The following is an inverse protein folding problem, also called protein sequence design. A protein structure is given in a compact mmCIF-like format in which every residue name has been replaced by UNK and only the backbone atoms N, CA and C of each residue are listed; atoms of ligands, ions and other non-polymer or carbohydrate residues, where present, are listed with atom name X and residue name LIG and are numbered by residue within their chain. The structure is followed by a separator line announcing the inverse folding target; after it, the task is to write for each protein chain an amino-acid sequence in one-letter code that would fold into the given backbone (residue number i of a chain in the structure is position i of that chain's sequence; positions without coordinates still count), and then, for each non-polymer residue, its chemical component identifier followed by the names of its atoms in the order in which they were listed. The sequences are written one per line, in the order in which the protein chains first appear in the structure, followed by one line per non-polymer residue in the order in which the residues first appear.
data_IF_509245676066
#
_entry.id   IF_509245676066
#
_cell.length_a   1.000
_cell.length_b   1.000
_cell.length_c   1.000
_cell.angle_alpha   90.00
_cell.angle_beta   90.00
_cell.angle_gamma   90.00
#
_symmetry.space_group_name_H-M   'P 1'
#
loop_
_entity.id
_entity.type
_entity.pdbx_description
1 polymer ?
#
# COMPACT_ATOMS: atom_id res chain seq x y z
N UNK A 1 -49.38 13.95 -8.45
CA UNK A 1 -49.07 14.49 -6.81
C UNK A 1 -47.64 15.74 -6.75
N UNK A 2 -47.81 16.64 -6.58
CA UNK A 2 -46.56 17.48 -6.18
C UNK A 2 -46.52 17.54 -4.78
N UNK A 3 -45.30 17.50 -4.31
CA UNK A 3 -45.04 17.47 -3.20
C UNK A 3 -44.77 18.44 -2.70
N UNK A 4 -45.62 19.68 -1.52
CA UNK A 4 -45.52 21.36 -1.57
C UNK A 4 -44.32 20.66 -0.35
N UNK A 5 -42.89 20.63 -1.29
CA UNK A 5 -41.75 20.72 0.21
C UNK A 5 -41.39 22.06 1.14
N UNK A 6 -41.97 21.47 2.05
CA UNK A 6 -41.83 22.84 3.06
C UNK A 6 -40.21 22.59 3.21
N UNK A 7 -39.28 23.51 3.11
CA UNK A 7 -38.03 23.79 3.44
C UNK A 7 -37.86 23.92 4.60
N UNK A 8 -37.83 22.80 5.53
CA UNK A 8 -37.64 23.22 7.01
C UNK A 8 -35.89 23.40 6.89
N UNK A 9 -35.27 24.15 7.68
CA UNK A 9 -33.93 24.61 7.59
C UNK A 9 -33.10 23.89 8.64
N UNK A 10 -33.28 22.51 8.30
CA UNK A 10 -32.48 20.90 8.67
C UNK A 10 -31.12 21.21 7.85
N UNK A 11 -30.25 20.91 9.03
CA UNK A 11 -29.01 20.21 8.60
C UNK A 11 -28.87 19.01 8.30
N UNK A 12 -28.26 18.51 7.01
CA UNK A 12 -28.04 17.28 6.68
C UNK A 12 -26.70 16.86 7.02
N UNK A 13 -26.64 15.76 7.42
CA UNK A 13 -25.04 14.96 7.34
C UNK A 13 -25.11 13.92 6.85
N UNK A 14 -23.88 13.61 5.92
CA UNK A 14 -23.63 12.57 5.46
C UNK A 14 -21.84 11.86 6.04
N UNK A 15 -22.34 10.93 6.59
CA UNK A 15 -20.93 10.23 7.52
C UNK A 15 -20.86 8.79 6.98
N UNK A 16 -19.33 8.59 6.70
CA UNK A 16 -18.74 7.33 6.26
C UNK A 16 -17.38 7.40 6.76
N UNK A 17 -16.74 6.15 6.70
CA UNK A 17 -15.78 6.05 6.94
C UNK A 17 -15.15 5.35 5.54
N UNK A 18 -14.16 6.08 4.74
CA UNK A 18 -12.66 5.70 3.87
C UNK A 18 -11.33 4.65 4.72
N UNK A 19 -10.80 3.81 4.66
CA UNK A 19 -10.09 3.40 4.80
C UNK A 19 -9.00 3.24 3.86
N UNK A 20 -8.05 3.90 3.69
CA UNK A 20 -6.67 3.52 2.67
C UNK A 20 -5.62 2.60 3.06
N UNK A 21 -5.18 1.74 2.25
CA UNK A 21 -4.25 0.99 2.73
C UNK A 21 -3.06 1.48 1.65
N UNK A 22 -2.25 1.72 2.02
CA UNK A 22 -0.36 1.36 0.81
C UNK A 22 0.20 0.83 1.70
N UNK A 23 1.40 0.27 0.40
CA UNK A 23 2.69 -0.77 0.83
C UNK A 23 3.37 0.12 2.07
N UNK A 24 4.25 -0.64 3.06
CA UNK A 24 4.83 -0.06 4.01
C UNK A 24 5.77 1.04 3.09
N UNK A 25 6.04 2.26 3.88
CA UNK A 25 6.65 3.35 3.32
C UNK A 25 8.24 2.93 3.10
N UNK A 26 8.50 2.30 3.95
CA UNK A 26 9.92 1.61 4.54
C UNK A 26 10.11 0.84 4.26
N UNK A 27 10.56 0.58 2.58
CA UNK A 27 10.78 -0.24 2.21
C UNK A 27 12.71 0.44 1.86
N UNK A 28 13.75 -0.62 2.31
CA UNK A 28 15.11 -0.20 2.05
C UNK A 28 15.05 -0.27 0.45
N UNK A 29 15.61 0.79 -0.44
CA UNK A 29 16.31 0.96 -1.49
C UNK A 29 17.56 -0.03 -2.15
N UNK A 30 17.30 -0.68 -3.16
CA UNK A 30 18.08 -1.87 -3.48
C UNK A 30 19.65 -0.73 -3.87
N UNK A 31 20.57 -1.39 -3.28
CA UNK A 31 21.72 -0.71 -3.68
C UNK A 31 22.06 -0.85 -5.75
N UNK A 32 22.73 -0.30 -6.00
CA UNK A 32 23.73 -0.32 -7.17
C UNK A 32 23.92 -2.26 -7.03
N UNK A 33 24.48 -1.98 -6.44
CA UNK A 33 25.43 -3.45 -6.75
C UNK A 33 24.04 -4.59 -6.62
N UNK A 34 23.56 -4.39 -5.25
CA UNK A 34 22.35 -5.50 -5.40
C UNK A 34 21.73 -5.61 -6.69
N UNK A 35 21.69 -4.23 -6.94
CA UNK A 35 20.55 -4.85 -8.37
C UNK A 35 21.28 -5.31 -9.60
N UNK A 36 22.41 -4.66 -10.01
CA UNK A 36 23.70 -5.77 -10.67
C UNK A 36 23.33 -6.69 -10.27
N UNK A 37 24.06 -7.40 -9.17
CA UNK A 37 23.58 -9.03 -8.80
C UNK A 37 22.67 -9.73 -9.35
N UNK A 38 21.26 -9.07 -9.04
CA UNK A 38 20.18 -9.37 -9.32
C UNK A 38 20.03 -9.34 -10.65
N UNK A 39 20.20 -8.33 -11.55
CA UNK A 39 20.03 -8.70 -12.95
C UNK A 39 21.13 -9.54 -13.98
N UNK A 40 22.49 -9.62 -13.21
CA UNK A 40 23.40 -10.65 -13.73
C UNK A 40 23.01 -12.33 -13.12
N UNK A 41 22.51 -12.29 -12.33
CA UNK A 41 22.00 -13.77 -12.02
C UNK A 41 20.62 -13.76 -12.98
N UNK A 42 19.75 -13.33 -13.30
CA UNK A 42 18.27 -13.31 -14.13
C UNK A 42 19.04 -13.47 -15.07
N UNK A 43 19.78 -12.53 -15.94
CA UNK A 43 20.48 -12.85 -17.31
C UNK A 43 21.10 -14.61 -17.77
N UNK A 44 21.94 -14.72 -16.18
CA UNK A 44 22.27 -16.27 -16.38
C UNK A 44 21.27 -17.19 -16.32
N UNK A 45 20.44 -17.17 -15.76
CA UNK A 45 18.90 -17.75 -15.37
C UNK A 45 18.44 -18.12 -16.77
N UNK A 46 18.06 -17.26 -17.74
CA UNK A 46 17.37 -16.73 -18.95
C UNK A 46 18.45 -18.00 -19.70
N UNK A 47 19.95 -17.83 -19.68
CA UNK A 47 20.76 -18.84 -20.58
C UNK A 47 20.56 -20.27 -20.27
N UNK A 48 19.82 -20.40 -19.12
CA UNK A 48 19.72 -21.85 -18.78
C UNK A 48 20.25 -22.27 -17.58
N UNK A 49 21.40 -21.66 -16.90
CA UNK A 49 22.60 -21.89 -15.66
C UNK A 49 21.44 -22.50 -14.28
N UNK A 50 22.29 -23.23 -13.84
CA UNK A 50 21.91 -24.11 -12.21
C UNK A 50 22.29 -22.69 -11.31
N UNK A 51 21.66 -23.02 -10.31
CA UNK A 51 22.42 -21.50 -9.58
C UNK A 51 23.59 -21.95 -8.69
N UNK A 52 23.94 -23.02 -9.04
CA UNK A 52 25.58 -23.78 -8.54
C UNK A 52 26.61 -23.17 -9.32
N UNK A 53 26.27 -23.16 -10.51
CA UNK A 53 26.91 -22.79 -11.83
C UNK A 53 27.37 -21.54 -11.64
N UNK A 54 25.79 -20.54 -11.20
CA UNK A 54 26.15 -19.29 -11.36
C UNK A 54 26.46 -19.00 -9.84
N UNK A 55 26.38 -19.39 -9.07
CA UNK A 55 27.74 -18.91 -7.32
C UNK A 55 29.03 -19.53 -8.03
N UNK A 56 29.68 -19.86 -8.83
CA UNK A 56 30.85 -20.75 -9.30
C UNK A 56 31.11 -19.47 -10.28
N UNK A 57 30.49 -18.95 -11.10
CA UNK A 57 30.86 -17.93 -12.22
C UNK A 57 31.05 -16.85 -11.47
N UNK A 58 30.31 -16.20 -10.54
CA UNK A 58 30.01 -15.47 -9.40
C UNK A 58 31.76 -15.17 -8.98
N UNK A 59 31.66 -16.16 -8.29
CA UNK A 59 33.00 -16.80 -7.59
C UNK A 59 34.22 -16.38 -8.52
N UNK A 60 34.04 -16.76 -9.32
CA UNK A 60 35.57 -17.00 -10.54
C UNK A 60 35.88 -15.73 -11.29
N UNK A 61 34.38 -14.94 -11.23
CA UNK A 61 34.93 -13.37 -11.57
C UNK A 61 35.77 -12.38 -10.41
N UNK A 62 35.61 -12.73 -8.71
CA UNK A 62 35.95 -12.31 -7.79
C UNK A 62 34.26 -11.26 -7.37
N UNK A 63 33.73 -11.48 -7.87
CA UNK A 63 32.18 -10.68 -6.80
C UNK A 63 32.02 -11.20 -5.67
N UNK A 64 31.55 -10.70 -4.71
CA UNK A 64 31.66 -10.91 -3.27
C UNK A 64 29.85 -10.48 -2.82
N UNK A 65 29.34 -11.42 -2.08
CA UNK A 65 27.77 -10.72 -1.39
C UNK A 65 28.24 -9.22 -0.95
N UNK A 66 27.47 -8.91 -0.63
CA UNK A 66 26.92 -7.28 0.07
C UNK A 66 27.23 -7.52 1.63
N UNK A 67 27.48 -8.53 2.29
CA UNK A 67 28.37 -8.95 2.95
C UNK A 67 30.13 -8.94 2.72
N UNK A 68 30.29 -9.66 2.29
CA UNK A 68 32.11 -10.11 1.72
C UNK A 68 32.27 -11.04 1.83
N UNK A 69 30.97 -12.07 1.76
CA UNK A 69 30.86 -13.67 1.61
C UNK A 69 31.08 -14.01 -0.09
N UNK A 70 31.84 -14.95 -0.46
CA UNK A 70 32.01 -16.41 -1.25
C UNK A 70 30.25 -16.49 -1.64
N UNK A 71 29.63 -16.64 -2.79
CA UNK A 71 28.58 -17.24 -2.97
C UNK A 71 28.60 -18.75 -3.21
N UNK A 72 27.32 -19.13 -2.70
CA UNK A 72 26.52 -20.27 -2.59
C UNK A 72 25.37 -20.64 -3.27
N UNK A 73 24.59 -21.47 -4.25
CA UNK A 73 23.50 -21.62 -5.02
C UNK A 73 22.52 -20.87 -3.92
N UNK A 74 22.41 -21.27 -2.58
CA UNK A 74 21.30 -20.98 -1.98
C UNK A 74 21.47 -18.93 -1.83
N UNK A 75 22.58 -18.45 -1.93
CA UNK A 75 22.65 -17.43 -1.94
C UNK A 75 22.45 -16.69 -2.92
N UNK A 76 22.24 -17.26 -4.35
CA UNK A 76 21.82 -16.81 -5.92
C UNK A 76 20.07 -16.88 -5.38
N UNK A 77 19.96 -18.40 -5.20
CA UNK A 77 18.15 -18.66 -5.08
C UNK A 77 17.69 -17.54 -4.11
N UNK A 78 18.33 -17.02 -3.03
CA UNK A 78 17.63 -16.17 -2.11
C UNK A 78 17.54 -14.69 -2.76
N UNK A 79 18.80 -14.32 -3.41
CA UNK A 79 18.66 -13.28 -4.08
C UNK A 79 17.18 -12.75 -5.07
N UNK A 80 16.99 -13.99 -5.75
CA UNK A 80 16.19 -13.98 -7.15
C UNK A 80 15.11 -13.86 -6.22
N UNK A 81 14.50 -14.72 -5.20
CA UNK A 81 13.25 -14.93 -4.39
C UNK A 81 13.16 -13.68 -3.75
N UNK A 82 13.94 -12.73 -2.74
CA UNK A 82 14.13 -11.88 -2.23
C UNK A 82 13.21 -10.68 -3.34
N UNK A 83 13.96 -10.78 -4.78
CA UNK A 83 13.71 -9.42 -5.32
C UNK A 83 11.79 -9.68 -5.63
N UNK A 84 11.49 -10.66 -6.38
CA UNK A 84 10.57 -11.14 -6.61
C UNK A 84 9.36 -11.05 -4.98
N UNK A 85 9.57 -11.20 -3.99
CA UNK A 85 8.74 -10.85 -3.39
C UNK A 85 8.45 -9.73 -2.87
N UNK A 86 9.59 -8.87 -2.57
CA UNK A 86 9.69 -7.53 -3.18
C UNK A 86 8.56 -6.85 -3.85
N UNK A 87 9.31 -7.11 -5.32
CA UNK A 87 7.87 -6.81 -6.32
C UNK A 87 6.53 -6.77 -6.43
N UNK A 88 6.66 -8.08 -6.06
CA UNK A 88 5.22 -8.25 -5.69
C UNK A 88 4.45 -7.96 -4.73
N UNK A 89 4.80 -7.12 -3.37
CA UNK A 89 4.54 -6.47 -2.17
C UNK A 89 4.21 -5.25 -2.75
N UNK A 90 5.29 -4.47 -3.81
CA UNK A 90 5.32 -3.07 -3.83
C UNK A 90 3.79 -2.61 -4.91
N UNK A 91 3.71 -4.11 -6.01
CA UNK A 91 2.96 -3.78 -6.80
C UNK A 91 1.37 -4.16 -6.24
N UNK A 92 1.16 -4.77 -5.19
CA UNK A 92 -0.05 -4.66 -4.50
C UNK A 92 -0.84 -3.82 -4.70
N UNK A 93 -2.25 -3.67 -5.43
CA UNK A 93 -3.01 -2.93 -5.32
C UNK A 93 -4.00 -3.39 -3.89
N UNK A 94 -4.07 -2.19 -3.18
CA UNK A 94 -5.29 -2.06 -1.74
C UNK A 94 -6.14 -1.42 -2.19
N UNK A 95 -7.71 -2.36 -2.66
CA UNK A 95 -8.92 -1.52 -2.99
C UNK A 95 -8.97 -0.24 -1.80
N UNK A 96 -9.89 0.51 -2.61
CA UNK A 96 -10.34 1.77 -0.91
C UNK A 96 -11.51 0.77 -0.82
N UNK A 97 -11.82 0.85 0.72
CA UNK A 97 -12.75 -0.04 1.60
C UNK A 97 -13.58 1.31 2.03
N UNK A 98 -14.98 1.49 1.97
CA UNK A 98 -15.64 2.64 2.09
C UNK A 98 -16.47 1.92 3.38
N UNK A 99 -17.07 2.46 4.39
CA UNK A 99 -18.18 1.87 5.24
C UNK A 99 -18.84 2.72 6.04
N UNK A 100 -19.52 2.45 7.19
CA UNK A 100 -20.33 3.06 8.12
C UNK A 100 -21.08 4.50 7.67
N UNK A 101 -21.50 4.22 6.80
CA UNK A 101 -22.63 4.98 6.22
C UNK A 101 -24.06 5.11 6.79
N UNK A 102 -24.04 6.54 7.54
CA UNK A 102 -24.87 7.11 8.08
C UNK A 102 -25.37 8.58 7.80
N UNK A 103 -27.00 8.36 7.82
CA UNK A 103 -26.76 10.36 7.41
C UNK A 103 -28.08 10.01 8.69
N UNK A 104 -27.59 11.62 9.27
CA UNK A 104 -28.21 12.71 10.33
C UNK A 104 -28.74 13.41 10.06
N UNK A 105 -29.82 14.16 10.60
CA UNK A 105 -30.61 15.10 9.98
C UNK A 105 -30.86 15.79 11.32
N UNK A 106 -31.05 16.89 11.44
CA UNK A 106 -31.03 17.87 12.65
C UNK A 106 -31.85 19.01 12.25
N UNK A 107 -32.93 19.17 12.61
CA UNK A 107 -34.15 19.94 12.89
C UNK A 107 -33.67 21.10 13.63
N UNK A 108 -33.30 22.50 13.31
CA UNK A 108 -32.97 23.46 13.90
C UNK A 108 -34.37 23.93 14.44
N UNK A 109 -35.44 23.91 14.09
CA UNK A 109 -36.76 24.44 14.17
C UNK A 109 -37.46 24.16 15.42
N UNK A 110 -36.74 22.97 16.42
CA UNK A 110 -36.84 22.90 17.58
C UNK A 110 -36.27 24.13 18.14
N UNK A 111 -34.72 24.14 18.21
CA UNK A 111 -34.15 25.12 19.08
C UNK A 111 -34.44 26.45 18.50
N UNK A 112 -34.99 26.37 17.66
CA UNK A 112 -35.71 28.22 17.53
C UNK A 112 -36.74 27.97 18.44
N UNK A 113 -37.78 27.12 18.55
CA UNK A 113 -38.76 27.73 19.81
C UNK A 113 -38.70 27.59 21.27
N UNK A 114 -37.60 26.75 21.62
CA UNK A 114 -37.23 27.33 23.15
C UNK A 114 -36.63 28.81 23.12
N UNK A 115 -36.07 29.28 22.08
CA UNK A 115 -35.63 30.37 22.58
C UNK A 115 -36.53 31.55 22.71
N UNK A 116 -37.70 31.36 21.27
CA UNK A 116 -38.67 32.21 21.55
C UNK A 116 -39.85 32.46 22.68
N UNK A 117 -39.88 31.14 23.81
CA UNK A 117 -40.31 30.95 24.82
C UNK A 117 -39.66 31.75 26.15
N UNK A 118 -38.09 31.68 26.04
CA UNK A 118 -37.60 32.46 27.09
C UNK A 118 -37.79 34.25 26.79
N UNK A 119 -38.14 34.61 25.83
CA UNK A 119 -38.25 35.96 25.42
C UNK A 119 -39.73 36.23 25.95
N UNK A 120 -40.62 35.36 26.24
CA UNK A 120 -42.06 36.01 26.57
C UNK A 120 -42.57 36.06 28.27
N UNK A 121 -41.00 35.73 28.96
CA UNK A 121 -41.21 35.82 30.58
C UNK A 121 -40.78 36.76 31.13
#
# INVERSE_FOLDING_TARGET
MRCSGEFSSGDVFFCFSITYRRPPFNVPQYSEYQFFLYQTITEQRETGNTFDQIAEWLNKKGYLSVRGKKFKGNHVHSIVKKKRLKDDKLGRDYPEVRSDFSLEVVDKTILMSEFELDFQR
#
